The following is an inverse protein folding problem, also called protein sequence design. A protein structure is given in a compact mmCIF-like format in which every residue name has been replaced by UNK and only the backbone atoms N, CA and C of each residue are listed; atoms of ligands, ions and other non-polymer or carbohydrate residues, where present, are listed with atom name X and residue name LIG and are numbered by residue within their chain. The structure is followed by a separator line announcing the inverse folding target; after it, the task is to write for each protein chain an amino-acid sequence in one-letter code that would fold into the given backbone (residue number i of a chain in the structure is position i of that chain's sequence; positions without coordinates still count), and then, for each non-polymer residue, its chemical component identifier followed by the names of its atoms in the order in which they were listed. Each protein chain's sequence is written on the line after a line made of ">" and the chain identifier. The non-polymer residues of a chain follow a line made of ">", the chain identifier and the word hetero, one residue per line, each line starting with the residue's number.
data_IF_846632598338
#
_entry.id   IF_846632598338
#
_cell.length_a   1.000
_cell.length_b   1.000
_cell.length_c   1.000
_cell.angle_alpha   90.00
_cell.angle_beta   90.00
_cell.angle_gamma   90.00
#
_symmetry.space_group_name_H-M   'P 1'
#
loop_
_entity.id
_entity.type
_entity.pdbx_description
1 polymer ?
#
# COMPACT_ATOMS: atom_id res chain seq x y z
N UNK A 1 -32.76 21.87 -14.40
CA UNK A 1 -31.64 21.57 -15.10
C UNK A 1 -30.74 22.35 -14.94
N UNK A 2 -29.81 22.54 -13.86
CA UNK A 2 -29.00 20.96 -14.20
C UNK A 2 -28.17 20.86 -12.59
N UNK A 3 -28.39 19.66 -11.96
CA UNK A 3 -27.56 19.20 -10.26
C UNK A 3 -26.07 19.56 -10.80
N UNK A 4 -25.76 19.63 -9.54
CA UNK A 4 -24.25 20.03 -9.32
C UNK A 4 -23.41 18.37 -8.88
N UNK A 5 -22.75 17.92 -9.37
CA UNK A 5 -22.13 16.74 -9.12
C UNK A 5 -21.29 16.89 -7.58
N UNK A 6 -22.06 15.57 -6.72
CA UNK A 6 -21.57 15.48 -5.49
C UNK A 6 -20.05 15.17 -5.21
N UNK A 7 -19.41 16.41 -4.41
CA UNK A 7 -18.37 16.07 -3.40
C UNK A 7 -16.92 14.84 -3.38
N UNK A 8 -16.19 16.03 -3.80
CA UNK A 8 -15.03 15.44 -4.41
C UNK A 8 -14.18 14.48 -2.73
N UNK A 9 -13.68 13.38 -3.08
CA UNK A 9 -13.03 12.62 -2.39
C UNK A 9 -12.85 13.03 -1.13
N UNK A 10 -12.91 12.35 0.35
CA UNK A 10 -12.38 12.36 1.53
C UNK A 10 -11.00 11.97 1.63
N UNK A 11 -9.48 12.64 2.59
CA UNK A 11 -8.89 11.60 2.91
C UNK A 11 -9.70 10.39 3.59
N UNK A 12 -9.20 9.14 4.30
CA UNK A 12 -9.39 8.52 5.26
C UNK A 12 -9.80 8.87 6.78
N UNK A 13 -10.65 8.35 7.16
CA UNK A 13 -10.98 9.58 8.58
C UNK A 13 -9.83 8.50 9.83
N UNK A 14 -9.42 9.11 10.50
CA UNK A 14 -8.69 8.51 11.53
C UNK A 14 -9.78 7.89 12.88
N UNK A 15 -9.54 6.77 13.33
CA UNK A 15 -10.11 6.44 14.43
C UNK A 15 -9.45 6.13 14.86
N UNK A 16 -9.63 6.54 16.81
CA UNK A 16 -9.61 6.34 17.93
C UNK A 16 -8.43 5.49 18.85
N UNK A 17 -6.97 5.70 19.45
CA UNK A 17 -6.50 5.12 19.77
C UNK A 17 -7.01 3.86 20.55
N UNK A 18 -6.90 2.55 20.69
CA UNK A 18 -7.17 1.89 21.67
C UNK A 18 -6.30 0.30 21.43
N UNK A 19 -5.40 -0.43 22.46
CA UNK A 19 -4.76 -1.12 22.82
C UNK A 19 -4.04 -1.71 21.53
N UNK A 20 -2.85 -1.96 21.44
CA UNK A 20 -2.37 -2.80 20.27
C UNK A 20 -3.03 -3.86 19.91
N UNK A 21 -4.07 -3.99 19.03
CA UNK A 21 -4.66 -5.42 18.26
C UNK A 21 -3.40 -5.46 17.26
N UNK A 22 -2.43 -6.62 17.64
CA UNK A 22 -1.77 -6.99 16.56
C UNK A 22 -2.36 -7.56 15.26
N UNK A 23 -2.15 -6.95 14.28
CA UNK A 23 -2.22 -6.73 13.41
C UNK A 23 -2.24 -7.75 12.22
N UNK A 24 -3.21 -8.32 11.34
CA UNK A 24 -3.17 -9.71 10.93
C UNK A 24 -3.98 -9.39 9.29
N UNK A 25 -3.93 -10.13 8.39
CA UNK A 25 -4.07 -10.09 7.12
C UNK A 25 -5.60 -9.95 6.71
N UNK A 26 -6.28 -8.92 6.08
CA UNK A 26 -7.51 -8.56 5.88
C UNK A 26 -8.12 -8.80 4.17
N UNK A 27 -9.43 -9.06 4.22
CA UNK A 27 -10.69 -8.73 2.97
C UNK A 27 -10.24 -8.04 2.47
N UNK A 28 -9.92 -7.36 1.55
CA UNK A 28 -9.85 -6.54 0.36
C UNK A 28 -11.48 -6.63 -0.50
N UNK A 29 -11.28 -5.12 -0.44
CA UNK A 29 -13.01 -5.06 -0.92
C UNK A 29 -13.19 -3.87 -2.06
N UNK A 30 -11.87 -2.97 -1.78
CA UNK A 30 -11.42 -2.12 -2.91
C UNK A 30 -10.41 -1.50 -2.87
N UNK A 31 -9.57 -1.00 -4.06
CA UNK A 31 -8.42 -0.48 -4.40
C UNK A 31 -8.34 0.74 -5.00
N UNK A 32 -7.16 1.56 -4.73
CA UNK A 32 -6.94 2.55 -5.49
C UNK A 32 -5.55 2.59 -5.83
N UNK A 33 -5.29 2.55 -7.20
CA UNK A 33 -3.77 3.19 -8.36
C UNK A 33 -3.63 4.62 -8.74
N UNK A 34 -2.85 5.76 -8.12
CA UNK A 34 -3.15 6.87 -8.75
C UNK A 34 -1.43 7.21 -8.72
N UNK A 35 -1.03 8.15 -9.73
CA UNK A 35 0.03 8.96 -10.14
C UNK A 35 -0.35 10.25 -9.69
N UNK A 36 -0.74 10.74 -8.78
CA UNK A 36 -0.93 12.14 -8.31
C UNK A 36 0.18 12.60 -9.12
N UNK A 37 0.01 13.63 -10.46
CA UNK A 37 0.80 14.38 -11.04
C UNK A 37 1.09 15.72 -10.83
N UNK A 38 -0.31 15.26 -9.75
CA UNK A 38 -0.79 17.24 -9.01
C UNK A 38 -0.97 17.35 -7.81
N UNK A 39 0.16 17.78 -7.03
CA UNK A 39 0.38 18.87 -6.02
C UNK A 39 1.72 19.07 -5.37
N UNK A 40 2.58 20.12 -5.76
CA UNK A 40 3.48 19.86 -5.23
C UNK A 40 5.13 19.13 -4.95
N UNK A 41 5.50 19.52 -6.21
CA UNK A 41 6.95 19.18 -6.51
C UNK A 41 7.67 18.10 -6.26
N UNK A 42 6.83 16.64 -6.19
CA UNK A 42 6.33 15.08 -6.39
C UNK A 42 5.48 14.16 -6.76
N UNK A 43 6.60 13.81 -7.83
CA UNK A 43 5.63 12.47 -8.38
C UNK A 43 5.22 11.31 -7.51
N UNK A 44 4.43 11.38 -6.94
CA UNK A 44 3.92 10.49 -5.63
C UNK A 44 3.14 9.39 -6.43
N UNK A 45 3.84 7.90 -6.36
CA UNK A 45 2.93 6.68 -6.90
C UNK A 45 2.29 6.14 -5.97
N UNK A 46 0.93 6.29 -5.64
CA UNK A 46 0.28 5.32 -4.69
C UNK A 46 -0.14 4.36 -4.73
N UNK A 47 -0.55 2.69 -4.22
CA UNK A 47 -1.06 1.61 -4.35
C UNK A 47 -2.14 1.81 -3.17
N UNK A 48 -3.34 1.63 -3.09
CA UNK A 48 -4.10 1.60 -1.65
C UNK A 48 -5.22 0.93 -1.81
N UNK A 49 -5.47 0.14 -0.84
CA UNK A 49 -6.80 -1.44 -0.25
C UNK A 49 -6.86 -0.88 0.90
N UNK A 50 -8.44 -1.13 0.92
CA UNK A 50 -9.36 -1.18 1.90
C UNK A 50 -10.34 -2.41 2.12
N UNK A 51 -10.16 -3.06 3.37
CA UNK A 51 -11.18 -3.67 3.84
C UNK A 51 -13.27 -3.34 3.42
N UNK A 52 -13.55 -2.32 3.57
CA UNK A 52 -14.68 -1.76 3.11
C UNK A 52 -14.56 -0.77 2.02
N UNK A 53 -15.65 -0.84 1.45
CA UNK A 53 -15.78 -0.50 -0.34
C UNK A 53 -15.86 1.40 0.32
N UNK A 54 -16.24 2.02 0.85
CA UNK A 54 -15.86 3.20 1.04
C UNK A 54 -14.68 3.78 1.90
N UNK A 55 -13.56 2.50 2.10
CA UNK A 55 -12.26 3.06 2.27
C UNK A 55 -12.30 3.02 3.55
N UNK A 56 -13.28 2.27 4.85
CA UNK A 56 -12.78 2.66 6.02
C UNK A 56 -12.50 1.21 6.47
N UNK A 57 -12.21 1.06 7.36
CA UNK A 57 -11.86 -0.76 8.23
C UNK A 57 -9.99 -0.23 8.63
N UNK A 58 -9.57 -1.93 8.37
CA UNK A 58 -8.32 -1.89 7.87
C UNK A 58 -8.04 -1.91 6.37
N UNK A 59 -7.16 -1.12 6.04
CA UNK A 59 -6.21 -0.56 5.15
C UNK A 59 -4.50 -0.23 5.09
N UNK A 60 -4.17 -0.19 3.69
CA UNK A 60 -2.92 -0.60 3.34
C UNK A 60 -1.97 -0.04 2.11
N UNK A 61 -1.59 1.66 2.58
CA UNK A 61 -1.21 2.08 1.57
C UNK A 61 0.24 1.99 1.21
N UNK A 62 0.71 1.89 -0.19
CA UNK A 62 2.35 1.87 -0.81
C UNK A 62 2.36 2.37 -1.59
N UNK A 63 2.70 3.46 -1.01
CA UNK A 63 3.74 4.92 -2.09
C UNK A 63 5.16 5.01 -2.20
N UNK A 64 5.04 5.04 -3.74
CA UNK A 64 6.86 5.62 -3.86
C UNK A 64 6.81 7.33 -4.52
N UNK A 65 7.33 7.63 -3.96
CA UNK A 65 7.90 9.04 -4.67
C UNK A 65 9.05 9.30 -4.97
N UNK A 66 9.91 9.75 -6.10
CA UNK A 66 10.57 10.12 -6.93
C UNK A 66 11.04 11.17 -6.18
N UNK A 67 12.41 10.39 -5.10
CA UNK A 67 13.04 11.57 -4.27
C UNK A 67 14.43 12.05 -5.44
N UNK A 68 14.68 13.38 -5.51
CA UNK A 68 15.29 14.09 -6.09
C UNK A 68 16.76 13.79 -5.60
N UNK A 69 17.53 13.09 -6.85
CA UNK A 69 19.14 12.99 -6.86
C UNK A 69 20.18 12.81 -5.61
N UNK A 70 19.28 14.21 -4.74
CA UNK A 70 20.83 14.96 -3.97
C UNK A 70 20.81 14.39 -2.42
N UNK A 71 19.85 13.19 -2.63
CA UNK A 71 19.98 12.75 -1.22
C UNK A 71 20.72 11.05 -0.89
N UNK A 72 22.07 11.37 -0.45
CA UNK A 72 22.65 9.81 -1.19
C UNK A 72 22.40 9.04 -0.12
N UNK A 73 21.93 9.19 1.47
CA UNK A 73 21.66 8.35 2.42
C UNK A 73 20.02 7.79 2.62
N UNK A 74 20.23 6.81 1.77
CA UNK A 74 19.35 5.95 2.34
C UNK A 74 17.55 5.95 2.37
N UNK A 75 17.07 6.78 1.98
CA UNK A 75 15.27 6.72 1.87
C UNK A 75 14.94 5.70 0.80
N UNK A 76 14.39 4.75 1.30
CA UNK A 76 13.70 4.06 0.28
C UNK A 76 12.64 4.31 -0.37
N UNK A 77 12.73 3.81 -1.49
CA UNK A 77 11.59 4.58 -2.56
C UNK A 77 10.42 4.19 -2.65
N UNK A 78 9.35 3.35 -1.59
CA UNK A 78 8.41 3.52 -1.01
C UNK A 78 8.00 3.25 0.44
N UNK A 79 7.46 3.33 0.80
CA UNK A 79 7.11 3.53 1.99
C UNK A 79 5.11 2.65 2.41
N UNK A 80 5.43 1.97 3.26
CA UNK A 80 4.08 1.09 3.70
C UNK A 80 3.41 1.91 4.94
N UNK A 81 2.14 2.17 4.62
CA UNK A 81 1.62 2.96 5.58
C UNK A 81 0.17 2.18 5.74
N UNK A 82 -0.33 2.31 7.14
CA UNK A 82 -1.53 1.29 7.45
C UNK A 82 -2.40 2.37 8.29
N UNK A 83 -3.40 1.41 8.64
CA UNK A 83 -4.82 2.09 8.92
C UNK A 83 -4.46 3.16 10.16
N UNK A 84 -3.72 2.57 10.70
CA UNK A 84 -3.45 4.31 12.33
C UNK A 84 -1.89 5.09 11.44
N UNK A 85 -1.87 5.06 10.16
CA UNK A 85 -0.93 6.32 10.28
C UNK A 85 0.66 5.37 10.32
N UNK A 86 0.80 4.41 10.88
CA UNK A 86 2.24 4.04 11.19
C UNK A 86 2.87 3.61 9.64
N UNK A 87 4.07 4.05 9.70
CA UNK A 87 4.68 4.23 8.20
C UNK A 87 5.92 3.29 8.49
N UNK A 88 6.59 2.79 7.43
CA UNK A 88 7.39 1.82 7.63
C UNK A 88 8.09 1.82 5.75
N UNK A 89 9.56 2.22 5.75
CA UNK A 89 10.12 2.55 4.24
C UNK A 89 11.07 0.92 3.76
N UNK A 90 10.37 0.80 2.26
CA UNK A 90 11.50 -0.35 2.28
C UNK A 90 11.14 -1.84 3.34
N UNK A 91 9.88 -2.05 3.92
CA UNK A 91 10.15 -2.72 4.66
C UNK A 91 9.60 -4.23 4.07
N UNK A 92 9.10 -4.43 2.70
CA UNK A 92 8.83 -5.64 2.31
C UNK A 92 9.69 -6.11 1.72
N UNK A 93 9.86 -7.65 2.72
CA UNK A 93 10.94 -8.53 2.12
C UNK A 93 10.73 -9.75 0.24
N UNK A 94 9.27 -10.01 0.18
CA UNK A 94 8.49 -10.75 -0.52
C UNK A 94 7.25 -10.11 -0.80
N UNK A 95 6.45 -10.05 -2.15
CA UNK A 95 5.48 -9.87 -2.53
C UNK A 95 5.07 -10.70 -3.44
N UNK A 96 3.54 -11.69 -3.35
CA UNK A 96 3.74 -12.51 -3.84
C UNK A 96 1.95 -12.16 -3.88
N UNK A 97 1.65 -12.56 -5.59
CA UNK A 97 -0.11 -12.60 -5.54
C UNK A 97 0.21 -13.96 -6.19
N UNK A 98 -1.27 -14.70 -5.86
CA UNK A 98 -1.83 -15.75 -6.16
C UNK A 98 -3.15 -16.08 -5.95
N UNK A 99 -3.91 -17.02 -6.86
CA UNK A 99 -5.13 -17.67 -6.26
C UNK A 99 -5.96 -16.09 -5.43
N UNK A 100 -6.01 -14.99 -6.40
CA UNK A 100 -6.67 -14.04 -5.15
C UNK A 100 -6.20 -13.89 -4.10
N UNK A 101 -4.75 -13.58 -3.45
CA UNK A 101 -4.29 -13.32 -2.41
C UNK A 101 -3.24 -13.27 -2.56
N UNK A 102 -2.90 -11.60 -1.96
CA UNK A 102 -1.30 -11.19 -1.92
C UNK A 102 -0.77 -11.00 -0.29
N UNK A 103 0.42 -11.81 -0.65
CA UNK A 103 1.14 -12.26 0.82
C UNK A 103 2.58 -11.15 0.54
N UNK A 104 2.30 -10.45 1.58
CA UNK A 104 3.59 -9.67 1.44
C UNK A 104 4.14 -10.21 3.24
N UNK A 105 5.66 -10.12 2.66
CA UNK A 105 6.29 -10.58 4.33
C UNK A 105 6.81 -8.98 4.30
N UNK A 106 7.20 -9.12 5.33
CA UNK A 106 8.32 -7.92 5.96
C UNK A 106 9.31 -8.25 7.13
N UNK A 107 9.92 -7.65 7.28
CA UNK A 107 10.87 -7.37 7.83
C UNK A 107 10.85 -7.45 8.93
N UNK A 108 11.51 -7.58 9.78
CA UNK A 108 11.51 -7.29 11.51
C UNK A 108 11.56 -6.32 12.06
N UNK A 109 12.73 -5.21 11.34
CA UNK A 109 12.03 -3.90 11.41
C UNK A 109 10.48 -3.42 11.09
N UNK A 110 10.11 -3.52 9.83
CA UNK A 110 8.53 -3.36 9.74
C UNK A 110 7.61 -3.96 10.85
N UNK A 111 7.93 -5.25 11.16
CA UNK A 111 6.84 -5.71 11.55
C UNK A 111 6.83 -5.09 12.71
N UNK A 112 7.69 -4.64 13.48
CA UNK A 112 7.95 -3.69 14.68
C UNK A 112 7.41 -2.36 14.73
N UNK A 113 7.52 -1.36 13.65
CA UNK A 113 7.18 -0.11 13.27
C UNK A 113 5.57 -0.08 12.55
N UNK A 114 5.06 -1.43 12.27
CA UNK A 114 3.77 -1.01 11.79
C UNK A 114 2.85 -2.43 12.74
N UNK A 115 3.41 -3.02 13.85
CA UNK A 115 2.91 -3.64 14.99
C UNK A 115 2.13 -4.64 14.30
N UNK A 116 2.90 -5.14 13.50
CA UNK A 116 2.06 -6.15 12.79
C UNK A 116 2.24 -8.21 13.93
N UNK A 117 1.59 -9.10 13.55
CA UNK A 117 0.79 -9.86 14.12
C UNK A 117 2.17 -10.85 13.95
N UNK A 118 2.92 -10.97 12.62
CA UNK A 118 3.91 -11.62 12.77
C UNK A 118 4.76 -10.87 10.92
N UNK A 119 5.65 -11.56 10.34
CA UNK A 119 6.07 -11.63 9.26
C UNK A 119 5.41 -11.47 7.86
N UNK A 120 4.42 -11.88 8.09
CA UNK A 120 3.58 -12.47 7.51
C UNK A 120 2.29 -11.83 6.84
N UNK A 121 1.84 -10.85 6.25
CA UNK A 121 0.23 -10.47 5.79
C UNK A 121 -0.20 -10.96 4.78
N UNK A 122 -1.55 -11.56 4.68
CA UNK A 122 -2.21 -12.01 3.74
C UNK A 122 -3.52 -10.98 3.44
N UNK A 123 -3.17 -10.85 2.28
CA UNK A 123 -4.87 -9.73 1.70
C UNK A 123 -5.90 -10.77 0.91
N UNK A 124 -6.70 -10.95 1.15
CA UNK A 124 -7.58 -11.69 0.09
C UNK A 124 -8.05 -10.75 -0.84
N UNK A 125 -8.02 -11.09 -1.48
CA UNK A 125 -8.94 -9.92 -2.74
C UNK A 125 -10.46 -10.36 -3.01
N UNK A 126 -11.28 -9.84 -2.82
CA UNK A 126 -12.58 -9.89 -2.95
C UNK A 126 -13.08 -8.19 -3.92
N UNK A 127 -12.09 -8.59 -5.19
CA UNK A 127 -12.46 -7.56 -6.68
C UNK A 127 -12.45 -8.47 -7.53
N UNK A 128 -13.40 -7.44 -8.46
CA UNK A 128 -13.09 -7.78 -10.02
C UNK A 128 -12.12 -8.27 -10.58
N UNK A 129 -11.71 -9.22 -11.55
CA UNK A 129 -10.92 -9.26 -12.47
C UNK A 129 -9.66 -8.65 -13.14
N UNK A 130 -10.21 -7.36 -13.15
CA UNK A 130 -9.54 -6.43 -13.75
C UNK A 130 -9.24 -5.45 -12.88
N UNK A 131 -9.74 -5.03 -12.02
CA UNK A 131 -9.20 -4.74 -10.73
C UNK A 131 -7.71 -5.41 -10.02
N UNK A 132 -8.07 -6.66 -10.11
CA UNK A 132 -6.95 -7.44 -9.56
C UNK A 132 -5.26 -7.46 -10.46
N UNK A 133 -5.68 -7.04 -11.97
CA UNK A 133 -4.68 -6.58 -12.54
C UNK A 133 -4.05 -5.33 -12.55
N UNK A 134 -4.98 -4.31 -12.59
CA UNK A 134 -4.47 -2.90 -12.29
C UNK A 134 -3.67 -2.88 -10.57
N UNK A 135 -4.30 -3.67 -9.67
CA UNK A 135 -3.59 -3.78 -7.76
C UNK A 135 -2.39 -4.46 -8.55
N UNK A 136 -2.24 -5.11 -9.58
CA UNK A 136 -0.62 -6.09 -9.12
C UNK A 136 0.45 -4.95 -10.30
N UNK A 137 -0.69 -4.17 -11.33
CA UNK A 137 0.46 -3.54 -12.10
C UNK A 137 0.57 -2.54 -11.05
N UNK A 138 -0.07 -1.77 -10.58
CA UNK A 138 0.46 -0.84 -9.64
C UNK A 138 1.46 -1.20 -8.60
N UNK A 139 1.31 -2.59 -7.97
CA UNK A 139 2.21 -2.58 -6.95
C UNK A 139 3.65 -3.15 -7.32
N UNK A 140 3.35 -3.68 -8.49
CA UNK A 140 5.03 -3.79 -9.50
C UNK A 140 5.95 -2.84 -9.31
N UNK A 141 4.66 -1.51 -10.17
CA UNK A 141 5.64 -0.55 -10.38
C UNK A 141 6.07 0.65 -8.84
N UNK A 142 5.23 0.39 -7.77
CA UNK A 142 6.02 0.85 -6.20
C UNK A 142 6.72 -0.28 -6.42
N UNK A 143 7.10 -1.32 -6.52
CA UNK A 143 8.11 -2.08 -5.66
C UNK A 143 9.13 -2.03 -6.63
N UNK A 144 9.28 -1.57 -7.73
CA UNK A 144 10.57 -1.29 -8.36
C UNK A 144 11.04 -0.24 -8.79
N UNK A 145 10.22 1.23 -8.40
CA UNK A 145 10.57 2.19 -8.60
C UNK A 145 12.00 2.84 -7.76
N UNK A 146 12.08 2.04 -6.49
CA UNK A 146 13.48 1.94 -5.68
C UNK A 146 14.67 1.53 -5.91
N UNK A 147 16.07 1.59 -5.45
CA UNK A 147 16.87 0.84 -4.85
C UNK A 147 16.97 -0.23 -4.94
N UNK A 148 17.52 -1.19 -5.87
CA UNK A 148 17.47 -2.56 -5.63
C UNK A 148 17.88 -3.46 -4.68
N UNK A 149 18.77 -2.54 -3.48
CA UNK A 149 18.30 -3.13 -2.08
C UNK A 149 17.33 -3.21 -1.08
N UNK A 150 16.26 -2.48 -2.00
CA UNK A 150 14.84 -2.46 -1.33
C UNK A 150 14.13 -3.10 -1.81
N UNK A 151 13.86 -3.58 -3.08
CA UNK A 151 12.86 -4.23 -3.76
C UNK A 151 12.79 -5.58 -3.34
N UNK A 152 11.71 -5.91 -3.10
CA UNK A 152 10.98 -7.08 -2.19
C UNK A 152 11.41 -8.18 -3.70
N UNK A 153 11.17 -9.65 -3.44
CA UNK A 153 11.61 -10.86 -4.28
C UNK A 153 9.71 -10.61 -4.47
N UNK A 154 9.44 -11.11 -6.04
CA UNK A 154 8.21 -10.40 -6.68
C UNK A 154 7.99 -11.98 -7.18
N UNK A 155 6.98 -12.24 -6.78
CA UNK A 155 6.00 -13.91 -7.22
C UNK A 155 4.50 -13.83 -7.98
N UNK A 156 4.18 -14.62 -8.31
CA UNK A 156 2.98 -15.24 -9.08
C UNK A 156 2.60 -13.87 -9.82
N UNK A 157 1.74 -13.10 -9.86
CA UNK A 157 1.17 -12.49 -10.59
C UNK A 157 2.13 -10.94 -10.88
N UNK A 158 2.52 -10.75 -9.98
CA UNK A 158 3.45 -9.78 -9.27
C UNK A 158 5.02 -9.58 -10.06
N UNK A 159 5.37 -11.36 -10.38
CA UNK A 159 6.44 -11.28 -11.15
C UNK A 159 6.58 -10.58 -12.73
#
# INVERSE_FOLDING_TARGET
>A
MNGRPASVGRPFASAGQNAPVIKSGFTVRTHHVDADDNYLDEDLFTVAVAEQPDGAGRQLLITAADDDEDDPDEMASYCVVDETHCTSYGGVRRADLADGVVTLEFSDRAVKQLELAGPVVELRLELEPDAVVSLAEGMREVFISGPERFRPVLGGDLA
#
